data_IF_736831085941
#
_entry.id   IF_736831085941
#
_cell.length_a   1.000
_cell.length_b   1.000
_cell.length_c   1.000
_cell.angle_alpha   90.00
_cell.angle_beta   90.00
_cell.angle_gamma   90.00
#
_symmetry.space_group_name_H-M   'P 1'
#
loop_
_entity.id
_entity.type
_entity.pdbx_description
1 polymer ?
#
# COMPACT_ATOMS: atom_id res chain seq x y z
N UNK A 1 26.78 -16.40 20.48
CA UNK A 1 26.16 -15.33 20.44
C UNK A 1 24.61 -16.37 19.81
N UNK A 2 23.54 -16.38 20.67
CA UNK A 2 22.49 -17.67 20.68
C UNK A 2 21.46 -17.05 19.68
N UNK A 3 20.73 -18.24 19.41
CA UNK A 3 19.81 -18.22 18.43
C UNK A 3 18.63 -17.58 18.95
N UNK A 4 18.70 -15.73 19.06
CA UNK A 4 17.84 -15.03 19.90
C UNK A 4 17.45 -13.65 18.59
N UNK A 5 16.54 -14.07 17.26
CA UNK A 5 15.83 -13.35 16.63
C UNK A 5 14.74 -14.19 15.60
N UNK A 6 14.15 -15.01 15.84
CA UNK A 6 13.45 -15.59 14.82
C UNK A 6 11.97 -14.74 15.71
N UNK A 7 12.49 -13.17 15.36
CA UNK A 7 11.38 -12.60 15.27
C UNK A 7 10.11 -12.80 14.85
N UNK A 8 9.12 -12.53 15.78
CA UNK A 8 7.93 -12.51 15.78
C UNK A 8 7.22 -11.87 14.02
N UNK A 9 7.02 -12.85 12.95
CA UNK A 9 6.67 -12.38 11.45
C UNK A 9 6.21 -11.70 11.19
N UNK A 10 5.82 -10.12 11.30
CA UNK A 10 5.33 -8.97 10.55
C UNK A 10 4.64 -9.47 9.71
N UNK A 11 3.28 -9.71 9.26
CA UNK A 11 2.58 -9.91 8.20
C UNK A 11 3.05 -8.76 7.15
N UNK A 12 3.18 -9.22 5.53
CA UNK A 12 3.78 -8.45 4.66
C UNK A 12 2.69 -7.38 4.05
N UNK A 13 2.55 -6.36 4.34
CA UNK A 13 1.54 -4.84 4.19
C UNK A 13 1.82 -4.67 2.49
N UNK A 14 2.86 -4.67 1.57
CA UNK A 14 3.15 -4.93 0.10
C UNK A 14 4.02 -6.31 -0.57
N UNK A 15 3.63 -6.34 -1.49
CA UNK A 15 4.51 -7.24 -2.40
C UNK A 15 5.03 -6.48 -3.96
N UNK A 16 5.70 -6.44 -4.64
CA UNK A 16 6.36 -6.31 -5.74
C UNK A 16 6.06 -7.86 -6.47
N UNK A 17 5.53 -7.34 -7.51
CA UNK A 17 5.00 -8.25 -8.85
C UNK A 17 6.57 -8.72 -10.28
N UNK A 18 7.04 -9.53 -10.03
CA UNK A 18 8.26 -10.16 -11.34
C UNK A 18 7.97 -11.15 -12.07
N UNK A 19 8.42 -10.82 -13.42
CA UNK A 19 8.46 -11.90 -13.92
C UNK A 19 9.95 -13.08 -13.41
N UNK A 20 10.04 -13.98 -13.78
CA UNK A 20 10.57 -14.71 -12.69
C UNK A 20 12.64 -15.02 -12.90
N UNK A 21 12.74 -14.37 -14.46
CA UNK A 21 14.08 -13.71 -14.81
C UNK A 21 14.44 -12.52 -14.40
N UNK A 22 13.79 -11.84 -13.89
CA UNK A 22 13.42 -10.50 -13.16
C UNK A 22 13.84 -10.22 -11.92
N UNK A 23 13.38 -11.26 -11.18
CA UNK A 23 13.07 -11.29 -9.57
C UNK A 23 14.48 -11.05 -8.57
N UNK A 24 14.93 -10.11 -8.16
CA UNK A 24 16.39 -9.95 -7.97
C UNK A 24 16.38 -11.47 -6.91
N UNK A 25 17.62 -11.17 -6.50
CA UNK A 25 18.36 -12.54 -5.41
C UNK A 25 18.97 -11.86 -5.29
N UNK A 26 19.69 -12.14 -3.61
CA UNK A 26 20.33 -11.38 -2.45
C UNK A 26 21.26 -10.66 -2.85
N UNK A 27 22.00 -11.01 -3.91
CA UNK A 27 23.23 -10.38 -4.17
C UNK A 27 23.08 -9.15 -5.52
N UNK A 28 21.88 -9.08 -6.24
CA UNK A 28 20.94 -8.03 -6.98
C UNK A 28 20.51 -6.97 -6.10
N UNK A 29 20.16 -7.57 -4.49
CA UNK A 29 20.05 -6.72 -3.76
C UNK A 29 20.47 -6.14 -2.92
N UNK A 30 21.86 -6.82 -2.59
CA UNK A 30 23.33 -6.11 -2.22
C UNK A 30 23.94 -4.99 -3.02
N UNK A 31 24.25 -4.90 -4.64
CA UNK A 31 24.35 -4.88 -5.49
C UNK A 31 23.57 -3.08 -5.53
N UNK A 32 22.03 -3.40 -5.57
CA UNK A 32 21.56 -1.87 -5.60
C UNK A 32 21.57 -0.85 -4.39
N UNK A 33 21.82 -1.61 -3.05
CA UNK A 33 21.78 -1.07 -1.94
C UNK A 33 23.32 -0.24 -1.98
N UNK A 34 24.24 -0.30 -2.81
CA UNK A 34 25.63 0.40 -2.86
C UNK A 34 25.87 1.09 -3.66
N UNK A 35 24.56 0.82 -4.92
CA UNK A 35 25.16 1.97 -6.14
C UNK A 35 24.07 3.36 -5.63
N UNK A 36 22.50 2.94 -5.50
CA UNK A 36 21.50 3.57 -5.81
C UNK A 36 21.49 4.84 -4.59
N UNK A 37 21.91 4.54 -2.92
CA UNK A 37 21.74 4.52 -1.48
C UNK A 37 20.55 4.78 -0.84
N UNK A 38 19.52 4.58 -1.60
CA UNK A 38 17.66 4.42 -1.46
C UNK A 38 17.49 3.43 0.13
N UNK A 39 18.26 2.42 0.15
CA UNK A 39 18.23 1.77 1.45
C UNK A 39 19.63 1.28 1.33
N UNK A 40 19.69 0.39 3.01
CA UNK A 40 20.68 -0.18 3.25
C UNK A 40 20.49 -2.20 3.18
N UNK A 41 20.84 -2.91 3.21
CA UNK A 41 20.79 -4.16 4.07
C UNK A 41 21.45 -4.52 5.23
N UNK A 42 20.61 -4.63 5.77
CA UNK A 42 21.41 -4.64 7.20
C UNK A 42 21.38 -5.97 7.86
N UNK A 43 20.99 -7.22 7.29
CA UNK A 43 20.99 -8.14 7.72
C UNK A 43 20.65 -9.06 6.34
N UNK A 44 21.50 -10.25 5.95
CA UNK A 44 21.35 -11.48 5.06
C UNK A 44 21.71 -12.66 5.93
N UNK A 45 20.52 -13.76 5.73
CA UNK A 45 20.81 -14.48 6.45
C UNK A 45 21.95 -15.61 5.54
N UNK A 46 22.56 -16.80 5.95
CA UNK A 46 23.13 -17.75 5.39
C UNK A 46 22.80 -18.70 4.48
N UNK A 47 22.81 -18.81 3.43
CA UNK A 47 22.44 -20.03 2.52
C UNK A 47 21.40 -19.18 1.69
N UNK A 48 20.55 -20.16 1.28
CA UNK A 48 19.60 -19.98 0.44
C UNK A 48 18.30 -20.13 1.34
N UNK A 49 18.10 -19.21 2.06
CA UNK A 49 16.69 -18.97 2.90
C UNK A 49 15.59 -17.71 1.93
N UNK A 50 16.53 -16.86 1.01
CA UNK A 50 15.86 -16.21 -0.07
C UNK A 50 14.69 -14.94 0.49
N UNK A 51 15.27 -14.26 1.62
CA UNK A 51 15.48 -13.00 2.63
C UNK A 51 16.01 -12.41 3.17
N UNK A 52 15.97 -10.80 2.71
CA UNK A 52 16.84 -10.43 3.66
C UNK A 52 16.33 -9.15 4.54
N UNK A 53 17.01 -8.51 5.12
CA UNK A 53 16.56 -7.28 6.21
C UNK A 53 16.97 -6.05 5.77
N UNK A 54 16.29 -5.41 5.32
CA UNK A 54 16.33 -4.11 4.66
C UNK A 54 16.59 -2.81 5.47
N UNK A 55 17.34 -1.93 5.69
CA UNK A 55 17.00 -0.66 6.50
C UNK A 55 16.87 0.84 5.66
N UNK A 56 15.96 1.47 5.71
CA UNK A 56 15.74 2.76 5.74
C UNK A 56 15.04 3.47 6.54
N UNK A 57 15.34 4.76 6.51
CA UNK A 57 15.17 6.13 7.12
C UNK A 57 14.88 5.75 8.69
N UNK A 58 16.21 4.90 9.15
CA UNK A 58 15.82 4.13 10.47
C UNK A 58 14.95 3.36 10.99
N UNK A 59 14.13 2.73 9.87
CA UNK A 59 13.00 1.61 10.04
C UNK A 59 13.61 0.40 9.34
N UNK A 60 13.50 -0.72 10.10
CA UNK A 60 13.77 -1.96 9.04
C UNK A 60 12.63 -2.76 8.18
N UNK A 61 12.60 -3.53 7.16
CA UNK A 61 11.64 -4.45 6.71
C UNK A 61 12.34 -5.87 6.40
N UNK A 62 11.62 -6.67 6.04
CA UNK A 62 11.83 -8.22 5.61
C UNK A 62 11.28 -7.91 4.39
N UNK A 63 12.18 -8.52 3.56
CA UNK A 63 12.48 -8.61 2.24
C UNK A 63 12.67 -9.91 1.82
N UNK A 64 11.42 -10.70 1.11
CA UNK A 64 10.96 -12.53 1.23
C UNK A 64 10.34 -12.79 -0.45
N UNK A 65 10.86 -13.90 -0.89
CA UNK A 65 10.56 -14.99 -2.03
C UNK A 65 11.70 -14.05 -2.73
N UNK A 66 12.76 -13.79 -2.68
CA UNK A 66 14.31 -13.15 -3.26
C UNK A 66 14.49 -15.01 -3.94
N UNK A 67 14.83 -14.90 -5.70
CA UNK A 67 14.94 -16.05 -6.30
C UNK A 67 16.25 -17.21 -5.84
N UNK A 68 16.96 -17.04 -5.31
CA UNK A 68 17.84 -17.83 -4.42
C UNK A 68 17.13 -18.92 -3.30
N UNK A 69 16.14 -18.49 -2.80
CA UNK A 69 15.55 -19.08 -2.33
C UNK A 69 13.87 -19.22 -1.97
N UNK A 70 13.35 -19.40 -0.97
CA UNK A 70 11.54 -19.90 -1.48
C UNK A 70 10.83 -18.75 -1.89
N UNK A 71 9.69 -19.20 -2.67
CA UNK A 71 9.07 -18.14 -3.57
C UNK A 71 7.93 -17.76 -2.26
N UNK A 72 7.96 -16.47 -2.00
CA UNK A 72 6.76 -15.58 -1.30
C UNK A 72 5.45 -16.46 -1.95
N UNK A 73 4.06 -16.55 -1.08
CA UNK A 73 3.46 -16.86 -1.10
C UNK A 73 2.40 -15.57 -1.99
N UNK A 74 1.82 -15.81 -2.93
CA UNK A 74 0.53 -14.55 -3.84
C UNK A 74 0.30 -14.35 -2.78
N UNK A 75 -0.17 -12.61 -2.97
CA UNK A 75 -1.12 -11.57 -1.69
C UNK A 75 -3.10 -11.86 -2.69
N UNK A 76 -4.02 -11.75 -1.74
CA UNK A 76 -5.05 -11.85 -2.60
C UNK A 76 -5.15 -10.22 -2.82
N UNK A 77 -4.75 -10.47 -4.13
CA UNK A 77 -5.27 -9.11 -5.37
C UNK A 77 -6.81 -9.88 -5.54
N UNK A 78 -7.47 -8.18 -5.76
CA UNK A 78 -9.00 -8.61 -6.07
C UNK A 78 -8.97 -7.19 -6.49
N UNK A 79 -8.18 -5.72 -6.97
CA UNK A 79 -8.38 -4.78 -7.67
C UNK A 79 -6.94 -4.44 -8.32
N UNK A 80 -7.46 -4.28 -9.57
CA UNK A 80 -5.73 -4.40 -10.52
C UNK A 80 -6.17 -2.95 -11.23
N UNK A 81 -4.69 -2.19 -10.80
CA UNK A 81 -5.32 -0.33 -11.67
C UNK A 81 -3.63 -0.36 -12.83
N UNK A 82 -4.57 -0.50 -14.54
CA UNK A 82 -3.57 -1.08 -15.08
C UNK A 82 -2.39 -1.65 -15.24
N UNK A 83 -3.14 -3.06 -15.18
CA UNK A 83 -3.06 -4.82 -15.14
C UNK A 83 -4.22 -5.44 -15.42
N UNK A 84 -4.23 -6.48 -15.77
CA UNK A 84 -5.59 -7.35 -15.81
C UNK A 84 -4.90 -8.44 -14.74
N UNK A 85 -6.08 -8.80 -13.74
CA UNK A 85 -6.05 -9.73 -12.25
C UNK A 85 -5.44 -11.00 -13.14
N UNK A 86 -5.75 -11.30 -14.24
CA UNK A 86 -5.11 -12.35 -14.72
C UNK A 86 -4.12 -13.25 -15.31
N UNK A 87 -3.61 -12.13 -15.27
CA UNK A 87 -1.93 -11.92 -15.36
C UNK A 87 -1.34 -12.02 -15.02
N UNK A 88 -1.86 -11.88 -13.36
CA UNK A 88 -0.91 -11.85 -11.97
C UNK A 88 -0.75 -13.77 -11.63
N UNK A 89 -1.26 -14.35 -12.43
CA UNK A 89 -1.45 -15.99 -11.62
C UNK A 89 -0.11 -16.99 -11.80
N UNK A 90 0.81 -16.50 -12.54
CA UNK A 90 2.01 -17.35 -13.15
C UNK A 90 3.51 -16.12 -12.69
N UNK A 91 3.26 -15.41 -11.67
CA UNK A 91 4.42 -14.40 -11.59
C UNK A 91 5.01 -14.51 -10.43
N UNK A 92 6.01 -14.60 -10.33
CA UNK A 92 7.12 -14.30 -8.59
C UNK A 92 6.79 -12.85 -8.07
N UNK A 93 6.44 -13.42 -6.60
CA UNK A 93 6.38 -12.00 -5.65
C UNK A 93 7.39 -11.72 -4.93
N UNK A 94 7.81 -10.90 -4.79
CA UNK A 94 8.90 -10.02 -3.59
C UNK A 94 7.62 -9.39 -2.32
N UNK A 95 7.86 -9.84 -0.98
CA UNK A 95 7.21 -9.38 -0.61
C UNK A 95 7.78 -8.99 0.75
N UNK A 96 7.39 -7.70 1.36
CA UNK A 96 7.85 -6.71 1.84
C UNK A 96 7.26 -6.69 3.10
N UNK A 97 7.76 -6.98 4.43
CA UNK A 97 6.87 -7.06 5.85
C UNK A 97 7.84 -5.62 6.70
N UNK A 98 6.91 -5.17 7.60
CA UNK A 98 7.88 -4.47 8.33
C UNK A 98 8.68 -5.17 9.72
N UNK A 99 9.87 -4.84 10.21
CA UNK A 99 10.65 -5.67 11.59
C UNK A 99 9.81 -5.22 12.50
N UNK A 100 10.06 -6.58 12.96
CA UNK A 100 9.13 -6.81 14.44
C UNK A 100 8.83 -5.48 15.81
N UNK A 101 9.75 -5.03 15.30
CA UNK A 101 10.01 -3.85 16.02
C UNK A 101 9.22 -2.49 15.63
N UNK A 102 8.74 -2.68 14.71
CA UNK A 102 7.06 -2.00 13.84
C UNK A 102 5.95 -2.51 14.44
N UNK A 103 5.93 -3.34 14.89
CA UNK A 103 4.42 -4.29 14.99
C UNK A 103 3.52 -3.05 16.16
N UNK A 104 2.29 -3.33 16.08
CA UNK A 104 1.46 -2.05 16.29
C UNK A 104 1.52 -0.75 15.40
N UNK A 105 3.19 -0.31 15.10
CA UNK A 105 3.28 0.73 14.11
C UNK A 105 2.95 0.79 12.35
N UNK A 106 2.82 -0.29 12.01
CA UNK A 106 2.74 -0.95 10.23
C UNK A 106 2.06 0.33 9.92
N UNK A 107 0.37 1.04 10.86
CA UNK A 107 -0.21 2.00 9.73
C UNK A 107 0.01 3.25 10.52
N UNK A 108 1.22 3.34 10.36
CA UNK A 108 1.12 4.66 11.13
C UNK A 108 1.86 5.48 9.56
N UNK A 109 1.75 7.03 8.82
CA UNK A 109 1.84 7.53 8.01
C UNK A 109 3.65 7.32 7.56
N UNK A 110 4.59 7.84 8.18
CA UNK A 110 5.27 7.95 8.44
C UNK A 110 6.14 6.47 7.84
N UNK A 111 5.92 5.18 8.31
CA UNK A 111 6.22 3.59 8.29
C UNK A 111 5.51 3.47 6.73
N UNK A 112 4.30 3.95 6.21
CA UNK A 112 3.97 3.70 5.09
C UNK A 112 4.41 4.41 4.02
N UNK A 113 5.08 5.47 4.56
CA UNK A 113 5.66 6.49 3.46
C UNK A 113 6.89 5.93 3.27
N UNK A 114 7.72 5.51 4.32
CA UNK A 114 8.90 4.84 4.26
C UNK A 114 9.12 3.64 3.37
N UNK A 115 7.63 2.36 3.34
CA UNK A 115 6.95 1.50 2.61
C UNK A 115 7.07 1.89 0.71
N UNK A 116 6.51 3.00 0.62
CA UNK A 116 6.15 3.66 -0.51
C UNK A 116 7.23 3.63 -1.33
N UNK A 117 8.57 4.60 -0.61
CA UNK A 117 9.96 4.90 -1.54
C UNK A 117 10.53 3.94 -1.43
N UNK A 118 10.65 2.81 -0.87
CA UNK A 118 11.16 1.06 -0.76
C UNK A 118 10.54 0.93 -1.51
N UNK A 119 9.38 0.53 -2.02
CA UNK A 119 8.84 -0.12 -3.03
C UNK A 119 9.52 0.29 -4.26
N UNK A 120 9.64 1.89 -4.72
CA UNK A 120 9.58 2.62 -5.49
C UNK A 120 11.65 2.13 -6.12
N UNK A 121 11.99 1.84 -5.30
CA UNK A 121 13.56 1.53 -4.97
C UNK A 121 13.42 0.11 -5.29
N UNK A 122 12.53 -0.58 -4.57
CA UNK A 122 12.59 -2.17 -5.35
C UNK A 122 13.28 -2.83 -6.75
N UNK A 123 11.83 -2.11 -7.33
CA UNK A 123 11.03 -1.84 -8.21
C UNK A 123 12.25 -1.79 -9.64
N UNK A 124 12.86 -1.04 -9.35
CA UNK A 124 13.93 -0.55 -10.09
C UNK A 124 15.52 -2.04 -10.31
N UNK A 125 15.15 -2.66 -9.50
CA UNK A 125 16.57 -3.46 -9.27
C UNK A 125 16.07 -4.74 -10.03
N UNK A 126 15.23 -5.33 -10.45
CA UNK A 126 15.15 -5.73 -11.91
C UNK A 126 13.61 -5.03 -12.64
N UNK A 127 12.76 -5.35 -13.47
CA UNK A 127 11.96 -4.57 -14.03
C UNK A 127 10.50 -5.68 -13.64
N UNK A 128 10.06 -4.89 -12.20
CA UNK A 128 9.19 -4.96 -11.83
C UNK A 128 7.71 -4.49 -12.22
N UNK A 129 6.63 -5.86 -12.64
CA UNK A 129 5.60 -5.58 -13.65
C UNK A 129 4.37 -4.37 -12.24
N UNK A 130 4.26 -4.53 -10.97
CA UNK A 130 3.18 -3.92 -10.71
C UNK A 130 3.72 -4.33 -9.08
N UNK A 131 3.56 -3.72 -8.34
CA UNK A 131 3.24 -3.34 -7.03
C UNK A 131 1.43 -3.61 -6.32
N UNK A 132 1.60 -4.84 -5.18
CA UNK A 132 0.11 -4.91 -4.58
C UNK A 132 0.38 -4.35 -3.32
N UNK A 133 -0.45 -3.32 -2.71
CA UNK A 133 -0.66 -2.99 -1.28
C UNK A 133 -1.57 -4.30 -0.64
N UNK A 134 -1.45 -4.92 0.25
CA UNK A 134 -2.03 -6.00 0.69
C UNK A 134 -2.99 -5.05 1.53
N UNK A 135 -3.14 -4.46 2.63
CA UNK A 135 -4.49 -4.06 3.19
C UNK A 135 -5.72 -3.68 2.49
N UNK A 136 -5.44 -3.40 0.55
CA UNK A 136 -6.44 -3.02 0.05
C UNK A 136 -6.63 -3.76 -1.19
N UNK A 137 -6.23 -5.61 -0.89
CA UNK A 137 -6.31 -5.85 -2.04
C UNK A 137 -6.21 -5.58 -3.43
N UNK A 138 -4.90 -4.85 -3.59
CA UNK A 138 -5.13 -3.94 -4.33
C UNK A 138 -3.52 -3.73 -5.56
N UNK A 139 -3.60 -3.99 -6.59
CA UNK A 139 -2.31 -3.67 -7.48
C UNK A 139 -2.50 -2.94 -8.46
N UNK A 140 -1.27 -2.34 -9.08
CA UNK A 140 -0.95 -1.11 -9.38
C UNK A 140 0.33 -1.66 -9.95
N UNK A 141 -0.15 -1.13 -11.64
CA UNK A 141 1.19 -0.78 -12.41
C UNK A 141 2.33 -0.15 -11.99
N UNK A 142 3.58 -0.79 -12.41
CA UNK A 142 4.95 0.33 -11.56
C UNK A 142 4.82 2.00 -11.91
N UNK A 143 4.28 2.55 -12.70
CA UNK A 143 4.31 3.62 -13.85
C UNK A 143 2.92 4.58 -12.47
N UNK A 144 1.67 3.67 -12.76
CA UNK A 144 0.88 4.67 -12.27
C UNK A 144 0.80 4.61 -10.84
N UNK A 145 1.76 3.43 -9.67
CA UNK A 145 2.32 3.87 -8.55
C UNK A 145 3.11 5.14 -8.46
N UNK A 146 3.92 4.74 -9.24
CA UNK A 146 5.16 5.97 -8.89
C UNK A 146 4.33 7.31 -8.81
N UNK A 147 3.39 7.49 -10.42
CA UNK A 147 2.33 8.77 -10.48
C UNK A 147 1.94 9.17 -9.38
N UNK A 148 1.16 8.18 -8.55
CA UNK A 148 0.51 8.56 -7.59
C UNK A 148 1.25 8.91 -5.57
N UNK A 149 2.52 8.30 -5.62
CA UNK A 149 3.02 8.64 -4.47
C UNK A 149 4.05 9.75 -4.40
N UNK A 150 4.59 10.16 -5.67
CA UNK A 150 6.02 10.96 -6.13
C UNK A 150 5.47 12.61 -5.30
N UNK A 151 4.10 12.90 -5.46
CA UNK A 151 4.19 13.93 -5.19
C UNK A 151 3.79 14.00 -3.80
N UNK A 152 3.04 12.76 -3.15
CA UNK A 152 3.34 12.56 -1.53
C UNK A 152 4.34 12.69 -0.95
N UNK A 153 5.16 12.14 -1.41
CA UNK A 153 6.70 12.39 -1.23
C UNK A 153 7.31 13.64 -0.94
N UNK A 154 6.97 14.45 -2.27
CA UNK A 154 7.70 15.69 -2.41
C UNK A 154 6.28 16.43 -1.05
N UNK A 155 5.86 16.61 -0.16
CA UNK A 155 4.73 16.82 0.28
C UNK A 155 3.34 16.89 0.38
N UNK A 156 2.90 16.64 -0.60
CA UNK A 156 1.89 16.75 -1.46
C UNK A 156 0.75 15.91 -0.54
N UNK A 157 -0.66 15.96 -1.11
CA UNK A 157 -1.89 15.00 -0.57
C UNK A 157 -1.42 13.46 0.06
N UNK A 158 -1.90 12.98 0.56
CA UNK A 158 -1.81 11.36 0.56
C UNK A 158 -2.40 10.30 -0.48
N UNK A 159 -1.58 9.61 -1.37
CA UNK A 159 -1.83 9.07 -2.44
C UNK A 159 -2.95 8.34 -2.68
N UNK A 160 -4.25 8.41 -1.85
CA UNK A 160 -5.42 7.43 -2.14
C UNK A 160 -5.63 6.48 -3.41
N UNK A 161 -5.50 6.67 -4.49
CA UNK A 161 -5.37 5.83 -5.48
C UNK A 161 -4.40 4.66 -5.19
N UNK A 162 -3.03 4.70 -4.69
CA UNK A 162 -2.13 3.81 -4.52
C UNK A 162 -2.30 2.54 -3.38
N UNK A 163 -3.19 3.37 -1.94
CA UNK A 163 -3.22 2.32 -0.63
C UNK A 163 -4.59 2.46 -0.66
N UNK A 164 -5.45 2.31 -1.35
CA UNK A 164 -6.91 2.63 -0.79
C UNK A 164 -7.94 2.13 -2.52
N UNK A 165 -8.54 1.18 -2.36
CA UNK A 165 -9.05 0.22 -3.40
C UNK A 165 -10.55 1.30 -3.37
N UNK A 166 -10.80 1.25 -4.27
CA UNK A 166 -12.43 2.09 -4.33
C UNK A 166 -13.61 0.96 -5.30
N UNK A 167 -14.38 0.83 -4.42
CA UNK A 167 -15.16 -0.27 -5.39
C UNK A 167 -16.74 0.71 -6.01
N UNK A 168 -16.98 0.73 -6.98
CA UNK A 168 -18.76 0.94 -7.30
C UNK A 168 -19.64 0.11 -6.63
N UNK A 169 -20.65 0.29 -6.12
CA UNK A 169 -21.84 -0.40 -5.80
C UNK A 169 -22.57 0.39 -6.40
N UNK A 170 -23.94 -0.89 -6.17
CA UNK A 170 -25.19 -0.69 -7.52
C UNK A 170 -25.71 -0.08 -7.66
N UNK A 171 -25.95 1.05 -6.65
CA UNK A 171 -26.41 2.23 -6.18
C UNK A 171 -25.67 3.50 -6.70
N UNK A 172 -24.53 3.10 -7.56
CA UNK A 172 -23.85 4.50 -8.24
C UNK A 172 -22.69 4.90 -7.21
N UNK A 173 -22.93 4.64 -5.96
CA UNK A 173 -22.33 4.78 -4.64
C UNK A 173 -20.33 4.29 -5.18
N UNK A 174 -19.38 4.70 -4.08
CA UNK A 174 -18.48 4.03 -3.97
C UNK A 174 -17.97 3.51 -2.78
N UNK A 175 -17.24 2.62 -2.48
CA UNK A 175 -17.43 1.78 -0.71
C UNK A 175 -15.38 1.48 -1.22
N UNK A 176 -14.87 2.28 -0.02
CA UNK A 176 -13.45 1.78 -0.11
C UNK A 176 -13.05 0.42 0.52
N UNK A 177 -12.12 0.43 -0.13
CA UNK A 177 -11.90 -1.23 0.81
C UNK A 177 -9.62 -1.04 1.07
N UNK A 178 -9.33 -0.98 2.45
CA UNK A 178 -8.23 -1.10 3.03
C UNK A 178 -7.88 0.19 3.15
N UNK A 179 -8.79 1.07 3.58
CA UNK A 179 -8.99 2.46 4.23
C UNK A 179 -8.82 2.21 5.69
N UNK A 180 -9.49 1.34 6.35
CA UNK A 180 -9.63 0.60 7.45
C UNK A 180 -8.01 0.21 8.25
N UNK A 181 -7.08 0.14 7.00
CA UNK A 181 -6.06 -0.18 8.12
C UNK A 181 -5.22 1.30 8.29
N UNK A 182 -5.31 2.36 8.04
CA UNK A 182 -5.06 3.44 8.20
C UNK A 182 -5.93 4.21 9.23
N UNK A 183 -7.29 4.38 8.85
CA UNK A 183 -7.85 5.15 10.21
C UNK A 183 -8.57 4.17 10.98
N UNK A 184 -8.93 3.07 10.62
CA UNK A 184 -9.75 2.41 11.76
C UNK A 184 -10.83 2.08 10.45
N UNK A 185 -11.53 2.67 9.95
CA UNK A 185 -12.68 3.07 9.18
C UNK A 185 -12.81 2.83 7.53
N UNK A 186 -13.86 2.26 7.20
CA UNK A 186 -14.02 2.16 5.52
C UNK A 186 -14.66 2.86 5.54
N UNK A 187 -15.26 3.77 4.20
CA UNK A 187 -16.65 4.65 4.14
C UNK A 187 -16.80 3.84 2.86
N UNK A 188 -18.48 4.25 2.60
CA UNK A 188 -19.26 4.30 1.46
C UNK A 188 -19.72 5.93 1.24
N UNK A 189 -19.35 6.25 0.22
CA UNK A 189 -20.00 7.57 -0.34
C UNK A 189 -21.12 7.31 -1.61
N UNK A 190 -22.04 8.08 -1.11
CA UNK A 190 -23.14 8.01 -1.78
C UNK A 190 -23.38 9.31 -2.68
N UNK A 191 -24.23 8.77 -3.99
CA UNK A 191 -24.01 10.05 -4.75
C UNK A 191 -25.77 10.88 -4.06
N UNK A 192 -25.79 11.96 -4.26
CA UNK A 192 -26.75 12.90 -4.17
C UNK A 192 -28.48 12.66 -4.28
N UNK A 193 -28.07 12.46 -5.80
CA UNK A 193 -29.19 11.77 -6.64
C UNK A 193 -28.55 11.05 -7.71
N UNK A 194 -29.63 10.15 -8.13
CA UNK A 194 -29.18 8.94 -9.03
C UNK A 194 -28.84 9.99 -10.22
N UNK A 195 -28.91 11.06 -10.60
CA UNK A 195 -28.73 12.27 -11.62
C UNK A 195 -27.68 13.04 -11.67
N UNK A 196 -26.92 12.37 -10.77
CA UNK A 196 -25.94 13.38 -10.16
C UNK A 196 -24.69 13.47 -10.89
N UNK A 197 -24.38 14.61 -11.54
CA UNK A 197 -22.95 14.54 -12.34
C UNK A 197 -21.59 15.00 -11.50
N UNK A 198 -21.92 14.79 -10.21
CA UNK A 198 -20.91 14.76 -9.12
C UNK A 198 -19.47 13.54 -9.46
N UNK A 199 -18.38 14.10 -9.71
CA UNK A 199 -17.36 13.18 -9.73
C UNK A 199 -16.49 12.71 -8.46
N UNK A 200 -17.48 11.16 -8.47
CA UNK A 200 -17.38 10.71 -6.87
C UNK A 200 -15.98 10.13 -6.68
N UNK A 201 -15.37 9.66 -7.80
CA UNK A 201 -13.94 9.58 -7.58
C UNK A 201 -12.88 10.25 -7.33
N UNK A 202 -13.49 11.66 -7.76
CA UNK A 202 -12.31 12.68 -6.68
C UNK A 202 -12.48 13.18 -5.87
N UNK A 203 -13.86 12.96 -4.98
CA UNK A 203 -14.79 12.95 -3.66
C UNK A 203 -14.00 12.19 -3.06
N UNK A 204 -14.01 10.87 -3.70
CA UNK A 204 -13.63 9.59 -2.97
C UNK A 204 -12.20 9.92 -2.51
N UNK A 205 -11.42 10.28 -3.57
CA UNK A 205 -9.82 10.47 -3.23
C UNK A 205 -9.54 11.87 -2.11
N UNK A 206 -10.40 12.75 -2.42
CA UNK A 206 -9.33 14.00 -1.28
C UNK A 206 -10.53 13.20 -0.10
N UNK A 207 -11.48 12.81 0.11
CA UNK A 207 -12.22 12.27 1.43
C UNK A 207 -11.44 11.38 2.22
N UNK A 208 -10.65 10.37 1.27
CA UNK A 208 -9.68 9.55 2.01
C UNK A 208 -8.27 10.61 2.77
N UNK A 209 -8.06 11.63 1.73
CA UNK A 209 -7.08 12.50 2.49
C UNK A 209 -7.47 12.87 3.65
N UNK A 210 -8.22 13.24 3.33
CA UNK A 210 -8.55 14.01 4.78
C UNK A 210 -8.94 12.97 6.09
N UNK A 211 -9.48 11.96 5.85
CA UNK A 211 -9.88 11.33 6.87
C UNK A 211 -8.20 10.18 7.31
N UNK A 212 -7.75 10.44 6.42
CA UNK A 212 -5.92 9.81 6.60
C UNK A 212 -5.62 11.03 7.79
N UNK A 213 -5.70 12.23 7.70
CA UNK A 213 -5.35 13.42 8.15
C UNK A 213 -5.96 13.60 9.60
N UNK A 214 -6.77 13.51 9.96
CA UNK A 214 -8.09 13.63 10.73
C UNK A 214 -8.34 13.09 11.48
N UNK A 215 -7.93 11.29 11.17
CA UNK A 215 -8.64 10.59 12.04
C UNK A 215 -9.88 9.95 12.18
N UNK A 216 -10.14 8.98 12.34
CA UNK A 216 -11.51 7.92 12.37
C UNK A 216 -12.61 9.29 12.90
N UNK A 217 -13.62 9.09 12.75
CA UNK A 217 -15.14 9.78 12.29
C UNK A 217 -16.00 8.55 13.65
N UNK A 218 -16.02 9.66 14.85
CA UNK A 218 -16.86 8.90 16.11
C UNK A 218 -18.07 9.72 16.34
N UNK A 219 -18.27 10.47 15.58
CA UNK A 219 -19.51 11.56 15.88
C UNK A 219 -20.23 12.04 14.34
N UNK A 220 -21.33 12.25 13.93
CA UNK A 220 -21.33 13.28 12.84
C UNK A 220 -20.73 14.34 12.61
N UNK A 221 -20.06 14.64 11.40
CA UNK A 221 -19.58 15.70 10.43
C UNK A 221 -18.88 16.11 9.15
N UNK A 222 -18.96 17.55 9.11
CA UNK A 222 -18.74 17.76 7.80
C UNK A 222 -17.27 18.37 7.04
N UNK A 223 -16.73 17.42 6.44
CA UNK A 223 -15.79 17.57 5.25
C UNK A 223 -15.83 18.30 4.37
N UNK A 224 -14.96 19.38 4.42
CA UNK A 224 -15.07 20.22 3.81
C UNK A 224 -13.73 20.00 2.92
N UNK A 225 -13.83 19.65 1.68
CA UNK A 225 -13.14 18.96 0.40
C UNK A 225 -12.44 19.74 -0.46
N UNK A 226 -11.07 20.74 -0.93
CA UNK A 226 -10.80 21.28 -1.18
C UNK A 226 -11.29 21.22 -3.03
N UNK A 227 -11.81 22.08 -3.74
CA UNK A 227 -12.26 21.92 -5.26
C UNK A 227 -13.55 20.83 -5.19
N UNK A 228 -13.85 20.54 -3.89
CA UNK A 228 -15.33 19.31 -4.39
C UNK A 228 -16.12 20.07 -3.10
N UNK A 229 -16.21 20.98 -2.42
CA UNK A 229 -17.11 21.36 -1.49
C UNK A 229 -17.73 20.09 -0.27
N UNK A 230 -19.02 20.57 0.42
CA UNK A 230 -18.78 20.09 2.01
C UNK A 230 -19.37 18.12 1.37
N UNK A 231 -18.95 17.64 2.55
CA UNK A 231 -19.27 15.98 2.36
C UNK A 231 -19.53 15.88 3.83
N UNK A 232 -21.10 15.09 4.22
CA UNK A 232 -21.30 15.06 4.86
C UNK A 232 -21.32 13.85 5.63
N UNK A 233 -20.31 13.47 7.02
CA UNK A 233 -19.49 12.02 7.51
C UNK A 233 -20.93 11.63 8.78
N UNK A 234 -21.47 10.15 8.24
CA UNK A 234 -21.99 9.65 9.83
C UNK A 234 -21.02 8.52 9.90
N UNK A 235 -20.91 8.16 11.27
CA UNK A 235 -20.35 7.20 11.79
C UNK A 235 -21.46 5.90 11.89
N UNK A 236 -21.58 4.67 11.16
CA UNK A 236 -21.85 3.53 11.24
C UNK A 236 -21.73 2.80 12.75
N UNK A 237 -22.65 2.29 13.44
CA UNK A 237 -21.91 1.23 14.28
C UNK A 237 -20.98 0.06 13.63
N UNK A 238 -19.54 0.63 13.84
CA UNK A 238 -18.47 -0.23 14.28
C UNK A 238 -17.84 0.30 13.37
N UNK A 239 -16.89 0.01 12.18
CA UNK A 239 -15.87 0.10 11.23
C UNK A 239 -16.68 1.46 10.36
N UNK A 240 -17.19 1.34 9.80
CA UNK A 240 -18.09 2.40 8.39
C UNK A 240 -18.32 3.61 8.66
N UNK A 241 -18.20 4.43 7.89
CA UNK A 241 -18.75 5.40 7.27
C UNK A 241 -19.77 5.68 6.54
N UNK A 242 -20.86 6.19 6.22
CA UNK A 242 -21.41 6.81 5.40
C UNK A 242 -20.86 8.01 4.88
N UNK A 243 -20.79 8.52 3.69
CA UNK A 243 -21.05 9.85 3.21
C UNK A 243 -21.46 10.24 2.16
N UNK A 244 -21.91 11.74 1.64
CA UNK A 244 -22.52 12.18 0.96
C UNK A 244 -22.09 13.51 0.73
N UNK A 245 -22.06 14.17 -0.58
CA UNK A 245 -22.15 15.47 -0.77
C UNK A 245 -23.59 16.13 0.09
N UNK A 246 -23.63 17.39 0.45
CA UNK A 246 -24.66 18.28 0.85
C UNK A 246 -24.74 19.26 -0.33
#
# INVERSE_FOLDING_TARGET
MEASDRSAECAPVAALLYQLEHLPDTDALVAAARAEGGFAVSHRPQGSEGWAEILREGLTFDVRGLRDGPPAPAPDVRTGVGLPILSITDQSWLAVAPGPHLAGAERLLPVIRVVAALLSELAKIGPASAIAWIPARLALKIEHFEQAIRPWLDGGPFPAPAFVAMHREADGGLRTEGLNFLTGQEFILRPRSPSSDAPLARIAVRLVDWLVTHGPVTQSAEAILAGTGAVVLEAESGDRILAWCD
#
